data_IF_660996434357
#
_entry.id   IF_660996434357
#
_cell.length_a   1.000
_cell.length_b   1.000
_cell.length_c   1.000
_cell.angle_alpha   90.00
_cell.angle_beta   90.00
_cell.angle_gamma   90.00
#
_symmetry.space_group_name_H-M   'P 1'
#
loop_
_entity.id
_entity.type
_entity.pdbx_description
1 polymer ?
#
# COMPACT_ATOMS: atom_id res chain seq x y z
N UNK A 1 -3.52 0.38 37.79
CA UNK A 1 -3.26 -0.11 36.05
C UNK A 1 -4.03 0.44 35.09
N UNK A 2 -5.13 0.27 34.86
CA UNK A 2 -6.01 1.46 33.68
C UNK A 2 -5.23 2.77 33.56
N UNK A 3 -5.19 3.38 34.48
CA UNK A 3 -4.38 4.98 34.30
C UNK A 3 -2.74 5.02 33.78
N UNK A 4 -2.15 4.11 33.78
CA UNK A 4 -1.37 4.27 33.48
C UNK A 4 -1.11 4.15 31.84
N UNK A 5 -2.06 3.23 31.30
CA UNK A 5 -2.22 2.68 30.14
C UNK A 5 -2.94 3.82 29.19
N UNK A 6 -4.18 4.49 30.08
CA UNK A 6 -4.42 5.94 29.68
C UNK A 6 -3.29 6.87 29.72
N UNK A 7 -2.67 7.14 30.36
CA UNK A 7 -1.21 7.85 30.09
C UNK A 7 -0.76 7.77 28.90
N UNK A 8 0.05 6.35 28.49
CA UNK A 8 0.40 5.98 27.40
C UNK A 8 0.02 6.52 26.34
N UNK A 9 -1.51 6.25 25.94
CA UNK A 9 -2.51 6.39 25.04
C UNK A 9 -2.59 8.05 24.48
N UNK A 10 -2.79 8.97 25.79
CA UNK A 10 -2.75 10.22 25.71
C UNK A 10 -1.18 10.89 25.07
N UNK A 11 -0.35 10.01 25.65
CA UNK A 11 1.09 10.60 25.12
C UNK A 11 1.27 10.10 23.37
N UNK A 12 0.84 8.70 23.07
CA UNK A 12 0.54 8.58 21.23
C UNK A 12 -0.03 9.68 20.30
N UNK A 13 -1.66 9.63 21.49
CA UNK A 13 -2.19 11.32 20.83
C UNK A 13 -2.03 12.47 20.57
N UNK A 14 -1.22 12.37 21.45
CA UNK A 14 -0.12 13.78 20.94
C UNK A 14 0.87 13.82 20.34
N UNK A 15 1.79 12.29 20.04
CA UNK A 15 2.74 12.74 19.34
C UNK A 15 3.58 12.91 19.92
N UNK A 16 4.08 12.73 21.55
CA UNK A 16 5.38 12.94 21.95
C UNK A 16 5.60 10.77 22.53
N UNK A 17 5.79 10.64 21.33
CA UNK A 17 6.91 9.30 21.12
C UNK A 17 7.62 8.78 22.20
N UNK A 18 8.58 9.63 22.78
CA UNK A 18 9.52 9.17 23.14
C UNK A 18 9.02 9.30 25.07
N UNK A 19 8.07 10.00 25.52
CA UNK A 19 7.30 9.67 26.42
C UNK A 19 6.58 8.30 26.47
N UNK A 20 5.70 8.62 25.36
CA UNK A 20 4.68 7.35 25.43
C UNK A 20 5.77 5.65 25.43
N UNK A 21 6.73 6.13 24.91
CA UNK A 21 8.08 4.22 24.78
C UNK A 21 7.70 4.65 26.24
N UNK A 22 8.66 5.95 27.14
CA UNK A 22 9.07 5.50 28.56
C UNK A 22 7.93 5.22 29.49
N UNK A 23 6.44 5.33 29.26
CA UNK A 23 5.76 4.92 29.88
C UNK A 23 5.71 3.44 29.83
N UNK A 24 5.34 3.26 28.64
CA UNK A 24 5.37 1.98 28.08
C UNK A 24 5.80 0.51 28.09
N UNK A 25 7.38 1.15 29.10
CA UNK A 25 8.70 0.26 29.67
C UNK A 25 8.67 0.67 30.86
N UNK A 26 7.71 1.33 31.71
CA UNK A 26 7.60 1.43 32.85
C UNK A 26 6.87 0.14 33.21
N UNK A 27 5.21 0.51 32.60
CA UNK A 27 4.52 -0.51 32.63
C UNK A 27 4.79 -1.57 32.75
N UNK A 28 5.64 -2.43 31.34
CA UNK A 28 6.08 -3.94 31.31
C UNK A 28 7.23 -4.03 32.26
N UNK A 29 7.91 -3.48 32.72
CA UNK A 29 8.82 -3.93 34.31
C UNK A 29 8.10 -3.63 35.03
N UNK A 30 6.95 -2.94 35.44
CA UNK A 30 5.96 -3.64 36.65
C UNK A 30 5.16 -4.39 36.67
N UNK A 31 4.55 -4.86 35.43
CA UNK A 31 3.72 -5.66 35.36
C UNK A 31 4.20 -6.77 34.72
N UNK A 32 4.58 -7.04 34.10
CA UNK A 32 5.02 -8.26 33.05
C UNK A 32 4.39 -8.10 31.72
N UNK A 33 4.65 -8.10 30.48
CA UNK A 33 4.23 -8.23 28.92
C UNK A 33 2.60 -8.07 29.38
N UNK A 34 2.46 -6.44 29.43
CA UNK A 34 0.86 -6.19 29.20
C UNK A 34 1.02 -5.87 27.20
N UNK A 35 -0.33 -6.62 26.81
CA UNK A 35 -0.40 -6.79 25.54
C UNK A 35 -0.82 -5.61 24.87
N UNK A 36 -1.63 -4.75 25.01
CA UNK A 36 -1.48 -3.81 25.03
C UNK A 36 -0.35 -2.79 24.83
N UNK A 37 0.30 -2.72 25.90
CA UNK A 37 1.01 -1.81 26.11
C UNK A 37 2.56 -2.31 24.99
N UNK A 38 2.09 -3.80 24.85
CA UNK A 38 3.40 -4.43 23.69
C UNK A 38 3.02 -3.84 22.25
N UNK A 39 1.93 -3.83 21.94
CA UNK A 39 1.04 -3.39 20.91
C UNK A 39 1.10 -2.01 20.68
N UNK A 40 1.59 -0.91 21.77
CA UNK A 40 2.03 0.24 21.51
C UNK A 40 3.34 0.52 21.38
N UNK A 41 4.16 -0.76 22.01
CA UNK A 41 5.59 0.09 21.34
C UNK A 41 6.18 -0.76 20.18
N UNK A 42 5.48 -1.57 19.74
CA UNK A 42 5.35 -2.04 18.55
C UNK A 42 4.97 -1.11 17.38
N UNK A 43 3.89 -0.08 17.23
CA UNK A 43 3.33 0.36 16.83
C UNK A 43 4.34 1.56 16.77
N UNK A 44 4.68 1.94 18.06
CA UNK A 44 6.19 3.11 18.02
C UNK A 44 7.39 3.26 17.55
N UNK A 45 7.59 1.77 17.45
CA UNK A 45 8.88 1.21 16.54
C UNK A 45 8.67 1.38 15.47
N UNK A 46 7.63 1.07 15.07
CA UNK A 46 7.32 0.70 13.16
C UNK A 46 7.30 2.57 13.17
N UNK A 47 6.58 3.38 13.63
CA UNK A 47 6.31 4.70 13.56
C UNK A 47 7.79 5.15 13.31
N UNK A 48 8.76 4.59 13.94
CA UNK A 48 10.52 5.69 14.22
C UNK A 48 11.21 4.83 12.84
N UNK A 49 10.64 3.73 12.31
CA UNK A 49 11.55 3.20 11.24
C UNK A 49 11.93 2.16 11.93
N UNK A 50 12.02 1.96 13.10
CA UNK A 50 12.84 0.76 13.79
C UNK A 50 12.30 -0.85 13.48
N UNK A 51 12.42 -0.76 11.97
CA UNK A 51 11.26 -2.51 11.43
C UNK A 51 11.50 -3.70 12.26
N UNK A 52 12.84 -3.83 12.10
CA UNK A 52 13.32 -5.20 13.03
C UNK A 52 12.74 -5.63 14.70
N UNK A 53 12.43 -3.98 15.30
CA UNK A 53 12.57 -4.07 16.61
C UNK A 53 10.93 -4.17 16.65
N UNK A 54 9.51 -4.16 15.66
CA UNK A 54 8.69 -3.92 15.70
C UNK A 54 8.04 -5.31 15.53
N UNK A 55 8.70 -6.01 14.23
CA UNK A 55 8.56 -7.43 14.06
C UNK A 55 8.73 -8.14 15.00
N UNK A 56 9.89 -7.59 15.88
CA UNK A 56 10.47 -8.36 17.32
C UNK A 56 8.98 -8.57 18.08
N UNK A 57 8.48 -7.06 18.09
CA UNK A 57 7.27 -6.73 19.39
C UNK A 57 6.48 -7.98 18.75
N UNK A 58 5.84 -7.44 18.22
CA UNK A 58 4.40 -8.03 17.09
C UNK A 58 4.49 -9.78 17.23
N UNK A 59 6.11 -10.13 16.61
CA UNK A 59 6.02 -11.58 16.55
C UNK A 59 6.46 -12.68 18.31
N UNK A 60 7.07 -11.91 18.77
CA UNK A 60 6.74 -12.14 20.54
C UNK A 60 5.58 -12.27 20.72
N UNK A 61 4.71 -11.46 20.44
CA UNK A 61 3.08 -11.30 21.25
C UNK A 61 2.39 -12.42 20.71
N UNK A 62 2.51 -12.75 19.17
CA UNK A 62 1.71 -14.00 18.84
C UNK A 62 2.36 -15.58 18.88
N UNK A 63 3.86 -15.27 20.01
CA UNK A 63 4.05 -16.53 20.18
C UNK A 63 3.43 -16.62 21.35
N UNK A 64 2.94 -15.50 22.68
CA UNK A 64 2.03 -15.83 23.97
C UNK A 64 0.47 -15.94 23.33
N UNK A 65 0.46 -15.21 22.21
CA UNK A 65 -1.11 -15.22 22.19
C UNK A 65 -1.50 -15.64 20.81
N UNK A 66 -1.65 -16.91 19.87
CA UNK A 66 -1.49 -17.49 18.31
C UNK A 66 -2.79 -16.81 17.81
N UNK A 67 -3.84 -16.46 18.40
CA UNK A 67 -4.80 -16.30 18.11
C UNK A 67 -5.45 -14.64 17.89
N UNK A 68 -4.49 -13.96 18.47
CA UNK A 68 -4.55 -12.53 18.48
C UNK A 68 -4.30 -12.23 16.38
N UNK A 69 -5.28 -11.92 16.25
CA UNK A 69 -5.44 -11.65 14.82
C UNK A 69 -5.02 -10.15 14.48
N UNK A 70 -5.45 -8.99 15.49
CA UNK A 70 -5.24 -8.17 15.41
C UNK A 70 -3.71 -8.12 14.92
N UNK A 71 -2.83 -8.54 15.94
CA UNK A 71 -1.41 -7.99 15.95
C UNK A 71 -1.11 -9.28 14.58
N UNK A 72 -1.34 -9.99 14.41
CA UNK A 72 -0.92 -10.88 13.13
C UNK A 72 -1.41 -9.82 11.83
N UNK A 73 -2.40 -9.07 12.12
CA UNK A 73 -2.90 -8.23 10.76
C UNK A 73 -1.71 -7.15 10.68
N UNK A 74 -1.02 -6.37 11.56
CA UNK A 74 0.11 -5.88 11.69
C UNK A 74 1.54 -6.35 11.36
N UNK A 75 1.71 -7.28 11.49
CA UNK A 75 2.78 -8.19 11.44
C UNK A 75 3.10 -8.34 10.24
N UNK A 76 1.57 -8.70 9.64
CA UNK A 76 1.59 -9.07 7.75
C UNK A 76 2.01 -7.64 6.65
N UNK A 77 1.35 -6.32 7.54
CA UNK A 77 1.60 -5.48 6.84
C UNK A 77 3.19 -4.86 7.10
N UNK A 78 3.55 -5.30 8.40
CA UNK A 78 5.11 -4.39 8.59
C UNK A 78 5.73 -5.73 7.98
N UNK A 79 5.84 -7.03 7.47
CA UNK A 79 6.95 -7.82 6.94
C UNK A 79 6.38 -7.60 5.45
N UNK A 80 4.88 -7.09 4.71
CA UNK A 80 4.88 -7.06 3.65
C UNK A 80 5.93 -5.61 2.89
N UNK A 81 5.55 -4.78 4.12
CA UNK A 81 6.30 -3.37 4.11
C UNK A 81 8.37 -3.38 4.22
N UNK A 82 8.59 -4.32 4.86
CA UNK A 82 10.13 -4.75 5.18
C UNK A 82 10.79 -5.77 3.95
N UNK A 83 10.30 -6.16 3.04
CA UNK A 83 10.37 -6.92 2.22
C UNK A 83 10.13 -8.14 2.39
N UNK A 84 9.95 -8.61 3.70
CA UNK A 84 10.01 -9.91 4.52
C UNK A 84 8.79 -10.85 4.27
N UNK A 85 8.47 -10.74 2.40
CA UNK A 85 7.11 -11.56 2.70
C UNK A 85 7.18 -13.04 2.67
N UNK A 86 8.35 -13.45 2.28
CA UNK A 86 8.40 -14.97 2.81
C UNK A 86 8.15 -15.62 4.11
N UNK A 87 8.21 -14.42 5.10
CA UNK A 87 7.78 -14.79 6.61
C UNK A 87 6.67 -15.00 6.55
N UNK A 88 5.73 -14.70 5.96
CA UNK A 88 4.10 -13.97 6.11
C UNK A 88 3.22 -15.83 6.14
N UNK A 89 3.52 -16.45 5.35
CA UNK A 89 2.73 -17.98 5.17
C UNK A 89 3.26 -18.83 6.74
N UNK A 90 4.20 -18.47 7.10
CA UNK A 90 4.71 -19.30 8.22
C UNK A 90 3.91 -19.13 9.42
N UNK A 91 3.51 -17.38 9.72
CA UNK A 91 2.84 -17.27 10.93
C UNK A 91 1.18 -17.06 10.11
N UNK A 92 0.62 -17.24 9.22
CA UNK A 92 -0.30 -17.67 9.15
C UNK A 92 -1.28 -19.25 9.28
N UNK A 93 0.12 -20.09 8.87
CA UNK A 93 0.02 -21.21 9.03
C UNK A 93 0.02 -21.61 10.64
N UNK A 94 1.00 -20.93 11.18
CA UNK A 94 1.27 -21.37 13.00
C UNK A 94 -0.32 -20.75 13.44
N UNK A 95 -0.99 -19.46 13.65
CA UNK A 95 -2.42 -19.42 13.35
C UNK A 95 -3.48 -20.12 12.90
N UNK A 96 -3.30 -20.57 11.90
CA UNK A 96 -4.23 -22.19 11.31
C UNK A 96 -4.10 -23.25 12.24
N UNK A 97 -2.99 -23.79 12.20
CA UNK A 97 -2.90 -24.80 13.45
C UNK A 97 -3.64 -24.68 14.66
N UNK A 98 -3.48 -23.59 15.08
CA UNK A 98 -4.29 -23.36 16.06
C UNK A 98 -5.48 -22.57 16.79
N UNK A 99 -5.98 -22.30 15.35
CA UNK A 99 -7.67 -21.41 15.37
C UNK A 99 -8.20 -22.93 15.95
N UNK A 100 -8.22 -24.13 15.77
CA UNK A 100 -9.02 -25.18 16.41
C UNK A 100 -9.90 -25.53 15.21
N UNK A 101 -10.70 -26.96 15.23
CA UNK A 101 -11.03 -27.26 13.76
C UNK A 101 -12.28 -26.69 13.67
N UNK A 102 -13.29 -26.52 14.58
CA UNK A 102 -14.35 -25.99 14.79
C UNK A 102 -14.90 -23.99 14.51
N UNK A 103 -14.17 -23.34 14.60
CA UNK A 103 -14.16 -22.12 13.90
C UNK A 103 -13.20 -21.53 12.73
N UNK A 104 -13.92 -21.79 11.47
CA UNK A 104 -13.29 -20.55 10.84
C UNK A 104 -13.40 -19.20 11.18
N UNK A 105 -11.78 -18.84 12.02
CA UNK A 105 -11.80 -17.44 12.49
C UNK A 105 -12.20 -16.33 11.75
N UNK A 106 -13.47 -15.39 11.84
CA UNK A 106 -13.21 -14.53 10.91
C UNK A 106 -11.97 -13.63 10.48
N UNK A 107 -11.14 -13.04 11.79
CA UNK A 107 -9.82 -12.73 11.80
C UNK A 107 -8.93 -13.48 11.44
N UNK A 108 -8.51 -14.75 11.04
CA UNK A 108 -7.81 -15.61 10.26
C UNK A 108 -8.01 -15.39 9.02
N UNK A 109 -9.18 -15.31 8.41
CA UNK A 109 -9.72 -15.21 7.12
C UNK A 109 -9.67 -14.04 6.49
N UNK A 110 -10.00 -12.92 7.58
CA UNK A 110 -9.19 -11.66 6.87
C UNK A 110 -7.94 -11.46 7.07
N UNK A 111 -7.13 -11.87 7.66
CA UNK A 111 -5.53 -12.34 7.76
C UNK A 111 -5.09 -12.63 6.39
N UNK A 112 -5.52 -13.58 5.87
CA UNK A 112 -5.78 -14.64 4.66
C UNK A 112 -5.71 -13.95 3.35
N UNK A 113 -6.70 -13.24 3.64
CA UNK A 113 -7.41 -12.01 2.59
C UNK A 113 -6.85 -11.15 2.55
N UNK A 114 -6.06 -10.58 3.16
CA UNK A 114 -4.95 -9.26 3.42
C UNK A 114 -3.70 -9.89 2.72
N UNK A 115 -3.27 -10.96 3.13
CA UNK A 115 -2.03 -11.59 2.30
C UNK A 115 -2.32 -11.33 0.82
N UNK A 116 -3.18 -12.36 0.55
CA UNK A 116 -3.61 -12.43 -0.75
C UNK A 116 -3.99 -11.18 -1.41
N UNK A 117 -4.29 -10.07 -1.02
CA UNK A 117 -3.98 -8.63 -1.48
C UNK A 117 -3.16 -8.29 -2.04
N UNK A 118 -2.32 -8.54 -0.75
CA UNK A 118 -0.96 -7.84 -0.99
C UNK A 118 -0.03 -8.85 -2.19
N UNK A 119 -0.37 -9.71 -2.29
CA UNK A 119 0.28 -10.49 -3.13
C UNK A 119 -0.08 -10.83 -4.41
N UNK A 120 -0.92 -9.63 -4.82
CA UNK A 120 -1.68 -9.12 -6.62
C UNK A 120 -2.69 -10.09 -6.66
N UNK A 121 -3.21 -10.84 -5.57
CA UNK A 121 -4.61 -12.02 -6.18
C UNK A 121 -5.83 -11.67 -5.76
N UNK A 122 -5.99 -10.40 -6.08
CA UNK A 122 -7.57 -10.12 -5.80
C UNK A 122 -8.76 -10.87 -5.49
N UNK A 123 -9.05 -11.87 -6.45
CA UNK A 123 -10.31 -12.90 -6.52
C UNK A 123 -9.79 -13.90 -4.98
N UNK A 124 -8.84 -14.16 -5.40
CA UNK A 124 -8.77 -15.19 -3.60
C UNK A 124 -8.62 -14.04 -2.95
N UNK A 125 -8.14 -12.94 -2.43
CA UNK A 125 -8.81 -11.69 -1.56
C UNK A 125 -10.15 -12.29 -1.33
N UNK A 126 -10.79 -11.67 -1.81
CA UNK A 126 -12.55 -11.86 -2.29
C UNK A 126 -12.92 -12.91 -1.53
N UNK A 127 -12.62 -13.75 -1.89
CA UNK A 127 -12.94 -15.51 -1.44
C UNK A 127 -13.20 -15.14 0.22
N UNK A 128 -11.69 -15.22 0.56
CA UNK A 128 -11.43 -15.00 2.13
C UNK A 128 -12.23 -13.69 2.54
N UNK A 129 -12.51 -13.13 2.03
CA UNK A 129 -12.90 -11.23 2.88
C UNK A 129 -14.23 -11.78 2.78
N UNK A 130 -15.03 -12.31 2.11
CA UNK A 130 -16.41 -12.81 2.20
C UNK A 130 -16.41 -13.64 2.92
N UNK A 131 -16.29 -14.80 3.78
CA UNK A 131 -16.31 -15.18 4.87
C UNK A 131 -16.34 -14.20 6.37
N UNK A 132 -15.33 -13.38 5.76
CA UNK A 132 -15.11 -12.59 7.60
C UNK A 132 -16.02 -11.13 7.61
N UNK A 133 -16.80 -11.20 6.56
CA UNK A 133 -17.41 -9.98 6.58
C UNK A 133 -19.14 -9.46 7.27
N UNK A 134 -19.31 -10.91 7.36
CA UNK A 134 -20.47 -11.15 8.79
C UNK A 134 -20.01 -10.62 10.08
N UNK A 135 -19.05 -11.35 10.47
CA UNK A 135 -18.54 -11.03 11.96
C UNK A 135 -18.65 -9.80 12.23
N UNK A 136 -19.22 -9.89 13.31
CA UNK A 136 -18.97 -8.09 14.31
C UNK A 136 -17.81 -7.41 14.26
N UNK A 137 -16.81 -8.37 15.07
CA UNK A 137 -15.38 -7.46 15.04
C UNK A 137 -14.39 -7.24 13.40
N UNK A 138 -14.69 -8.26 12.74
CA UNK A 138 -13.84 -7.89 11.45
C UNK A 138 -14.20 -7.46 10.23
N UNK A 139 -15.90 -7.53 10.00
CA UNK A 139 -16.60 -7.47 9.32
C UNK A 139 -16.50 -5.90 8.45
N UNK A 140 -16.35 -5.35 9.11
CA UNK A 140 -16.30 -3.73 9.04
C UNK A 140 -14.85 -3.40 8.51
N UNK A 141 -13.89 -3.95 8.81
CA UNK A 141 -12.83 -4.53 8.05
C UNK A 141 -12.96 -5.04 6.52
N UNK A 142 -13.48 -6.31 6.93
CA UNK A 142 -12.87 -7.00 5.61
C UNK A 142 -13.75 -6.26 4.41
N UNK A 143 -15.42 -5.83 4.51
CA UNK A 143 -16.07 -4.90 3.62
C UNK A 143 -15.02 -3.92 3.46
N UNK A 144 -14.22 -2.69 3.89
CA UNK A 144 -13.56 -1.63 3.60
C UNK A 144 -12.30 -2.62 2.29
N UNK A 145 -11.51 -3.22 2.81
CA UNK A 145 -11.07 -4.24 1.83
C UNK A 145 -11.44 -4.60 0.58
N UNK A 146 -12.56 -5.28 0.89
CA UNK A 146 -13.21 -5.77 -0.46
C UNK A 146 -13.67 -4.71 -1.46
N UNK A 147 -14.34 -3.16 -0.62
CA UNK A 147 -14.48 -1.89 -1.57
C UNK A 147 -13.28 -1.39 -2.41
N UNK A 148 -12.30 -1.74 -1.49
CA UNK A 148 -10.75 -0.89 -2.39
C UNK A 148 -10.51 -2.37 -3.44
N UNK A 149 -10.81 -3.25 -3.17
CA UNK A 149 -10.13 -4.61 -4.32
C UNK A 149 -11.24 -3.77 -5.55
N UNK A 150 -12.88 -3.91 -5.38
CA UNK A 150 -13.65 -3.94 -6.11
C UNK A 150 -13.58 -2.63 -7.16
N UNK A 151 -13.10 -1.17 -5.94
CA UNK A 151 -12.42 -0.13 -6.85
C UNK A 151 -11.24 -0.32 -7.68
N UNK A 152 -10.23 -0.80 -7.10
CA UNK A 152 -9.02 -0.98 -7.70
C UNK A 152 -7.94 -2.08 -7.70
N UNK A 153 -8.60 -3.06 -8.32
CA UNK A 153 -8.26 -4.15 -7.92
C UNK A 153 -6.78 -4.34 -8.79
N UNK A 154 -6.00 -3.85 -9.58
CA UNK A 154 -4.58 -3.92 -10.36
C UNK A 154 -3.63 -3.20 -9.00
N UNK A 155 -4.48 -2.07 -8.07
CA UNK A 155 -3.74 -1.02 -7.27
C UNK A 155 -3.01 -0.33 -8.10
N UNK A 156 -3.39 0.42 -9.34
CA UNK A 156 -2.99 1.73 -9.78
C UNK A 156 -2.98 2.78 -9.15
N UNK A 157 -2.25 3.74 -9.49
CA UNK A 157 -1.97 5.14 -8.59
C UNK A 157 -3.63 6.06 -8.81
N UNK A 158 -3.87 5.70 -10.61
CA UNK A 158 -5.04 6.61 -11.09
C UNK A 158 -5.42 5.19 -11.75
N UNK A 159 -6.91 5.47 -11.54
CA UNK A 159 -7.93 4.17 -12.59
C UNK A 159 -6.93 4.49 -13.92
N UNK A 160 -6.50 3.63 -14.62
CA UNK A 160 -6.01 3.45 -16.18
C UNK A 160 -7.49 3.13 -16.29
N UNK A 161 -7.79 3.44 -17.68
CA UNK A 161 -8.84 2.75 -18.57
C UNK A 161 -8.51 2.31 -19.88
N UNK A 162 -7.36 1.84 -19.80
CA UNK A 162 -6.79 1.62 -21.65
C UNK A 162 -7.05 -0.06 -21.65
N UNK A 163 -7.76 -0.08 -20.87
CA UNK A 163 -8.48 -1.91 -21.42
C UNK A 163 -9.64 -2.57 -20.55
N UNK A 164 -10.30 -1.50 -20.23
CA UNK A 164 -11.58 -1.89 -19.44
C UNK A 164 -12.74 -1.55 -19.69
N UNK A 165 -13.79 -2.33 -19.86
CA UNK A 165 -14.73 -1.90 -20.14
C UNK A 165 -15.75 -0.72 -19.34
N UNK A 166 -16.61 -0.10 -19.63
CA UNK A 166 -17.55 0.67 -19.12
C UNK A 166 -18.08 0.21 -18.00
N UNK A 167 -18.86 -0.99 -18.38
CA UNK A 167 -19.82 -1.56 -18.18
C UNK A 167 -19.62 -2.90 -16.71
N UNK A 168 -17.70 -2.86 -16.54
CA UNK A 168 -17.43 -3.26 -15.58
C UNK A 168 -17.19 -2.80 -14.27
N UNK A 169 -17.35 -0.96 -14.42
CA UNK A 169 -17.19 -0.15 -13.53
C UNK A 169 -18.21 -0.22 -12.82
N UNK A 170 -19.42 -0.27 -13.42
CA UNK A 170 -20.32 0.28 -13.05
C UNK A 170 -20.71 -0.41 -12.44
N UNK A 171 -20.62 -2.03 -12.53
CA UNK A 171 -21.03 -3.16 -11.71
C UNK A 171 -20.20 -3.20 -10.58
N UNK A 172 -18.92 -2.72 -10.76
CA UNK A 172 -18.26 -2.61 -9.73
C UNK A 172 -18.56 -1.76 -8.28
N UNK A 173 -19.40 -0.22 -9.09
CA UNK A 173 -19.68 1.00 -8.02
C UNK A 173 -21.03 0.40 -7.45
N UNK A 174 -21.48 -0.34 -7.97
CA UNK A 174 -23.01 -0.98 -7.40
C UNK A 174 -22.78 -1.64 -6.48
N UNK A 175 -21.67 -2.72 -6.88
CA UNK A 175 -21.50 -3.40 -5.88
C UNK A 175 -20.85 -2.65 -4.72
N UNK A 176 -19.91 -1.96 -4.73
CA UNK A 176 -19.43 -0.91 -3.72
C UNK A 176 -20.41 -0.40 -2.83
N UNK A 177 -21.52 0.06 -3.65
CA UNK A 177 -22.53 0.92 -3.10
C UNK A 177 -23.49 -0.23 -2.08
N UNK A 178 -23.67 -1.46 -2.57
CA UNK A 178 -24.78 -2.72 -1.61
C UNK A 178 -23.44 -3.02 -0.22
N UNK A 179 -22.04 -3.38 -0.65
CA UNK A 179 -21.24 -3.53 0.47
C UNK A 179 -21.34 -2.97 1.49
N UNK A 180 -21.58 -1.04 1.11
CA UNK A 180 -21.43 0.09 2.80
C UNK A 180 -22.72 -0.15 2.96
N UNK A 181 -23.45 -0.50 2.39
CA UNK A 181 -24.83 -0.66 2.90
C UNK A 181 -25.04 -1.73 4.06
N UNK A 182 -23.94 -2.87 3.52
CA UNK A 182 -24.34 -3.73 4.83
C UNK A 182 -23.38 -3.20 6.45
N UNK A 183 -22.88 -2.01 6.20
CA UNK A 183 -22.26 -1.30 7.47
C UNK A 183 -23.29 -0.92 8.60
N UNK A 184 -23.06 -1.40 9.54
CA UNK A 184 -23.81 -0.61 10.85
C UNK A 184 -23.32 0.23 11.12
N UNK A 185 -24.30 0.93 11.58
CA UNK A 185 -23.43 2.14 12.56
C UNK A 185 -23.59 3.76 12.21
N UNK A 186 -23.12 4.51 12.52
CA UNK A 186 -22.23 5.86 12.44
C UNK A 186 -21.33 5.78 11.03
N UNK A 187 -21.57 6.29 9.98
CA UNK A 187 -20.48 6.01 8.90
C UNK A 187 -19.31 6.88 9.64
N UNK A 188 -17.73 6.77 9.38
CA UNK A 188 -16.56 6.42 9.87
C UNK A 188 -15.94 7.32 8.71
N UNK A 189 -15.20 8.36 8.68
CA UNK A 189 -14.69 9.29 7.50
C UNK A 189 -13.85 8.44 6.37
N UNK A 190 -13.16 7.10 6.92
CA UNK A 190 -13.01 6.56 5.96
C UNK A 190 -13.79 5.83 4.95
N UNK A 191 -15.47 5.31 5.30
CA UNK A 191 -16.35 4.96 4.72
C UNK A 191 -16.89 5.72 3.70
N UNK A 192 -16.82 7.03 4.50
CA UNK A 192 -17.93 8.47 3.46
C UNK A 192 -16.52 8.76 1.99
N UNK A 193 -15.06 8.34 2.38
CA UNK A 193 -14.10 8.26 1.31
C UNK A 193 -14.28 7.58 0.58
N UNK A 194 -14.52 5.82 0.79
CA UNK A 194 -15.07 4.77 -0.03
C UNK A 194 -16.11 5.33 -1.25
N UNK A 195 -17.27 5.78 0.06
CA UNK A 195 -18.22 6.21 -1.13
C UNK A 195 -18.26 7.34 -1.81
N UNK A 196 -17.41 7.94 -1.76
CA UNK A 196 -17.07 9.28 -2.79
C UNK A 196 -15.99 8.94 -3.92
N UNK A 197 -15.17 7.52 -3.24
CA UNK A 197 -14.36 6.84 -4.74
C UNK A 197 -15.58 5.81 -5.32
N UNK A 198 -16.27 5.33 -5.22
CA UNK A 198 -17.24 4.85 -5.85
C UNK A 198 -18.07 5.52 -6.71
N UNK A 199 -18.52 6.99 -6.33
CA UNK A 199 -18.94 7.86 -7.03
C UNK A 199 -18.08 8.42 -8.63
N UNK A 200 -16.82 8.41 -7.91
CA UNK A 200 -15.87 8.84 -9.01
C UNK A 200 -15.40 7.89 -10.01
N UNK A 201 -15.45 6.55 -9.85
CA UNK A 201 -15.83 5.37 -10.74
C UNK A 201 -15.78 5.79 -11.86
N UNK A 202 -17.52 6.48 -12.34
CA UNK A 202 -18.26 6.65 -12.78
C UNK A 202 -17.64 7.04 -13.60
N UNK A 203 -16.22 8.05 -14.00
CA UNK A 203 -15.59 9.40 -14.21
C UNK A 203 -16.82 10.03 -15.00
N UNK A 204 -18.19 10.20 -14.95
CA UNK A 204 -18.99 11.41 -15.58
C UNK A 204 -18.35 12.60 -14.54
N UNK A 205 -18.80 13.72 -15.37
CA UNK A 205 -18.01 15.07 -14.21
C UNK A 205 -18.93 15.73 -13.40
N UNK A 206 -20.25 14.94 -13.47
CA UNK A 206 -21.30 15.38 -12.37
C UNK A 206 -20.92 14.73 -11.37
N UNK A 207 -20.75 13.63 -11.13
CA UNK A 207 -21.20 12.57 -10.36
C UNK A 207 -19.60 12.94 -9.72
N UNK A 208 -18.34 13.16 -10.43
CA UNK A 208 -16.89 13.42 -9.69
C UNK A 208 -17.20 14.70 -8.93
N UNK A 209 -18.05 15.61 -9.68
CA UNK A 209 -18.14 17.11 -8.59
C UNK A 209 -19.13 16.76 -7.73
N UNK A 210 -20.23 15.87 -7.57
CA UNK A 210 -20.75 15.58 -6.24
C UNK A 210 -19.90 14.93 -5.21
N UNK A 211 -19.28 14.01 -5.83
CA UNK A 211 -18.53 13.27 -5.03
C UNK A 211 -17.00 14.52 -4.04
N UNK A 212 -16.86 15.41 -4.49
CA UNK A 212 -16.12 16.37 -4.54
C UNK A 212 -16.80 17.60 -3.35
N UNK A 213 -17.96 17.80 -3.60
CA UNK A 213 -18.92 18.47 -2.99
C UNK A 213 -18.99 17.87 -1.64
N UNK A 214 -19.21 16.55 -1.06
CA UNK A 214 -19.23 15.90 -0.45
C UNK A 214 -17.38 15.59 0.99
N UNK A 215 -17.23 15.49 -0.41
CA UNK A 215 -15.55 15.49 0.13
C UNK A 215 -14.90 17.11 0.98
N UNK A 216 -15.41 17.64 0.18
CA UNK A 216 -15.31 18.92 0.68
C UNK A 216 -15.92 19.52 2.15
N UNK A 217 -17.19 18.78 1.58
CA UNK A 217 -18.22 19.54 3.47
C UNK A 217 -17.49 18.81 4.54
N UNK A 218 -17.29 17.09 4.33
CA UNK A 218 -16.60 16.41 5.46
C UNK A 218 -15.17 17.47 6.04
N UNK A 219 -14.30 17.73 5.15
CA UNK A 219 -12.98 18.55 5.30
C UNK A 219 -13.48 19.98 6.18
N UNK A 220 -14.26 20.29 5.67
CA UNK A 220 -14.61 21.53 6.64
C UNK A 220 -15.41 21.18 7.46
N UNK A 221 -16.29 20.14 7.91
CA UNK A 221 -16.63 19.77 9.25
C UNK A 221 -15.50 19.48 10.36
N UNK A 222 -14.67 18.82 9.54
CA UNK A 222 -13.12 18.16 10.54
C UNK A 222 -12.38 19.40 11.13
N UNK A 223 -12.27 20.12 9.97
CA UNK A 223 -11.62 21.50 10.10
C UNK A 223 -11.67 22.04 11.66
N UNK A 224 -12.71 22.46 12.25
CA UNK A 224 -13.52 22.92 13.11
C UNK A 224 -12.91 22.48 14.73
N UNK A 225 -11.79 21.11 14.60
CA UNK A 225 -11.10 20.90 15.62
C UNK A 225 -9.90 20.17 15.53
N UNK A 226 -9.44 19.85 14.28
CA UNK A 226 -7.94 19.23 14.09
C UNK A 226 -7.42 18.39 12.92
N UNK A 227 -6.32 19.09 12.32
CA UNK A 227 -5.49 17.82 11.73
C UNK A 227 -6.03 17.40 9.86
N UNK A 228 -5.21 18.12 9.19
CA UNK A 228 -5.32 17.19 7.58
C UNK A 228 -5.83 16.16 7.64
N UNK A 229 -7.01 15.15 7.66
CA UNK A 229 -7.59 14.36 6.88
C UNK A 229 -6.91 13.35 5.67
N UNK A 230 -5.77 12.49 5.81
CA UNK A 230 -4.85 12.23 4.61
C UNK A 230 -6.09 11.46 3.74
N UNK A 231 -6.98 10.38 4.24
CA UNK A 231 -8.03 9.78 2.97
C UNK A 231 -8.23 10.91 2.68
N UNK A 232 -9.11 12.30 2.97
CA UNK A 232 -10.16 13.00 2.64
C UNK A 232 -9.05 13.93 1.49
N UNK A 233 -8.06 14.30 2.12
CA UNK A 233 -7.47 14.87 0.89
C UNK A 233 -6.50 14.16 -0.25
N UNK A 234 -6.71 12.91 0.07
CA UNK A 234 -6.12 12.05 -1.28
C UNK A 234 -7.34 11.98 -2.50
N UNK A 235 -8.04 11.57 -1.58
CA UNK A 235 -9.43 11.68 -2.34
C UNK A 235 -10.01 12.93 -3.12
N UNK A 236 -10.12 13.97 -2.87
CA UNK A 236 -9.66 15.05 -3.67
C UNK A 236 -9.08 15.32 -4.12
N UNK A 237 -7.85 14.89 -4.26
CA UNK A 237 -6.57 14.99 -5.07
C UNK A 237 -7.13 14.48 -6.01
N UNK A 238 -7.30 12.70 -6.14
CA UNK A 238 -8.28 12.09 -7.10
C UNK A 238 -8.88 12.80 -7.93
N UNK A 239 -10.32 13.17 -7.37
CA UNK A 239 -11.38 13.92 -7.86
C UNK A 239 -10.92 15.10 -9.19
N UNK A 240 -10.01 15.78 -8.14
CA UNK A 240 -9.80 17.21 -9.17
C UNK A 240 -8.83 16.38 -10.29
N UNK A 241 -7.82 15.36 -10.37
CA UNK A 241 -7.06 14.79 -11.56
C UNK A 241 -8.04 13.95 -12.51
N UNK A 242 -9.37 13.73 -12.37
CA UNK A 242 -10.22 13.10 -12.95
C UNK A 242 -10.70 14.54 -13.57
N UNK A 243 -11.20 15.39 -12.78
CA UNK A 243 -11.44 16.30 -13.53
C UNK A 243 -10.97 17.31 -14.63
N UNK A 244 -9.28 16.97 -14.83
CA UNK A 244 -8.03 17.73 -15.24
C UNK A 244 -7.56 18.89 -14.28
N UNK A 245 -8.13 19.11 -13.48
CA UNK A 245 -7.76 20.58 -12.31
C UNK A 245 -6.32 19.80 -11.54
N UNK A 246 -5.39 19.75 -12.55
CA UNK A 246 -4.26 19.25 -12.23
C UNK A 246 -3.18 20.08 -11.10
N UNK A 247 -3.35 21.82 -11.10
CA UNK A 247 -3.30 22.33 -9.71
C UNK A 247 -3.90 22.42 -8.71
N UNK A 248 -4.79 22.10 -8.25
CA UNK A 248 -5.61 21.83 -7.66
C UNK A 248 -5.45 20.54 -6.51
N UNK A 249 -5.21 19.10 -7.70
CA UNK A 249 -4.90 18.45 -7.18
C UNK A 249 -3.52 18.33 -6.48
N UNK A 250 -2.65 19.00 -7.12
CA UNK A 250 -0.85 18.94 -6.37
C UNK A 250 -0.67 19.85 -5.50
N UNK A 251 -1.78 20.88 -5.11
CA UNK A 251 -2.17 21.67 -3.90
C UNK A 251 -2.37 20.37 -2.54
N UNK A 252 -3.42 20.27 -2.84
CA UNK A 252 -3.60 18.58 -1.60
C UNK A 252 -2.76 17.82 -1.54
N UNK A 253 -2.21 17.30 -2.23
CA UNK A 253 -0.70 16.11 -2.37
C UNK A 253 0.28 16.68 -1.99
N UNK A 254 0.63 18.23 -2.41
CA UNK A 254 1.59 18.74 -1.06
C UNK A 254 1.46 19.00 0.06
N UNK A 255 -0.13 19.02 0.42
CA UNK A 255 -0.29 19.31 1.56
C UNK A 255 -0.09 17.84 2.51
N UNK A 256 -0.03 16.90 1.66
CA UNK A 256 0.06 14.98 2.44
C UNK A 256 1.27 15.22 2.53
N UNK A 257 1.94 15.49 1.94
CA UNK A 257 3.66 15.25 1.66
C UNK A 257 4.41 15.86 2.70
N UNK A 258 3.87 17.05 3.53
CA UNK A 258 4.70 17.78 4.29
C UNK A 258 3.98 17.08 5.78
N UNK A 259 2.56 17.00 5.57
CA UNK A 259 2.19 15.64 7.39
C UNK A 259 3.36 14.57 7.77
N UNK A 260 3.06 14.79 8.71
CA UNK A 260 3.53 13.71 9.35
C UNK A 260 2.87 12.40 9.19
N UNK A 261 4.08 11.28 8.78
CA UNK A 261 3.76 10.08 8.65
C UNK A 261 3.07 9.44 9.48
N UNK A 262 1.73 8.66 9.50
CA UNK A 262 0.79 8.14 10.16
C UNK A 262 0.34 6.60 9.45
N UNK A 263 0.67 5.38 11.12
CA UNK A 263 0.68 4.25 10.34
C UNK A 263 -0.46 3.73 9.95
N UNK A 264 -1.34 4.29 10.18
CA UNK A 264 -3.36 4.28 10.05
C UNK A 264 -3.48 4.17 8.60
N UNK A 265 -2.68 5.38 8.07
CA UNK A 265 -3.11 5.79 7.01
C UNK A 265 -1.84 5.62 5.86
N UNK A 266 -1.18 5.03 6.64
CA UNK A 266 0.29 3.89 5.73
C UNK A 266 0.08 3.87 3.65
N UNK A 267 -1.29 3.80 3.49
CA UNK A 267 -1.16 3.17 2.03
C UNK A 267 -1.88 4.63 1.45
N UNK A 268 -2.32 5.32 2.19
CA UNK A 268 -2.96 6.65 1.50
C UNK A 268 -1.96 7.06 1.36
N UNK A 269 -0.93 7.03 2.25
CA UNK A 269 0.63 8.26 2.29
C UNK A 269 1.28 7.92 1.22
N UNK A 270 1.46 6.28 1.05
CA UNK A 270 2.03 6.25 -0.03
C UNK A 270 1.46 6.25 -1.75
N UNK A 271 -0.02 5.99 -1.48
CA UNK A 271 -0.77 6.38 -2.57
C UNK A 271 -0.59 8.03 -3.10
N UNK A 272 -0.93 8.87 -2.20
CA UNK A 272 -0.34 10.63 -2.29
C UNK A 272 1.04 10.76 -3.23
N UNK A 273 1.87 10.33 -2.19
CA UNK A 273 3.50 10.40 -2.60
C UNK A 273 3.98 9.64 -4.00
N UNK A 274 3.84 8.61 -4.20
CA UNK A 274 3.19 8.37 -5.61
C UNK A 274 2.47 9.43 -6.68
N UNK A 275 1.78 9.53 -6.54
CA UNK A 275 0.71 10.26 -7.69
C UNK A 275 1.31 11.55 -7.54
N UNK A 276 2.15 12.21 -6.73
CA UNK A 276 2.75 13.49 -6.84
C UNK A 276 4.24 13.19 -7.27
N UNK A 277 4.88 12.61 -7.45
CA UNK A 277 6.03 12.14 -8.20
C UNK A 277 5.65 11.74 -9.64
N UNK A 278 4.41 11.47 -9.73
CA UNK A 278 4.21 11.10 -11.56
C UNK A 278 3.56 12.81 -11.71
N UNK A 279 3.34 13.45 -11.18
CA UNK A 279 2.80 15.31 -11.55
C UNK A 279 4.41 15.80 -11.74
N UNK A 280 5.55 15.32 -10.81
CA UNK A 280 6.56 15.84 -10.94
C UNK A 280 7.88 15.34 -11.60
N UNK A 281 7.15 13.84 -12.48
CA UNK A 281 8.25 13.88 -12.98
C UNK A 281 7.17 14.28 -15.14
N UNK A 282 6.21 14.37 -14.73
CA UNK A 282 5.80 15.21 -16.01
C UNK A 282 5.81 16.24 -16.04
N UNK A 283 6.50 16.91 -15.17
CA UNK A 283 6.65 18.63 -15.25
C UNK A 283 8.33 19.04 -15.39
N UNK A 284 8.72 18.00 -15.33
CA UNK A 284 10.58 17.53 -15.36
C UNK A 284 11.08 18.56 -14.55
N UNK A 285 10.48 17.66 -13.14
CA UNK A 285 10.88 17.66 -11.32
C UNK A 285 11.20 16.68 -10.76
N UNK A 286 12.96 16.33 -11.36
CA UNK A 286 13.16 14.92 -11.11
C UNK A 286 13.60 14.94 -9.72
N UNK A 287 14.52 16.14 -9.26
CA UNK A 287 15.29 16.29 -7.79
C UNK A 287 14.23 16.01 -6.71
N UNK A 288 12.76 16.71 -7.11
CA UNK A 288 11.46 16.46 -6.00
C UNK A 288 11.20 14.71 -6.24
N UNK A 289 11.05 14.82 -7.38
CA UNK A 289 10.33 13.20 -7.73
C UNK A 289 11.26 12.50 -6.42
N UNK A 290 12.61 12.50 -7.16
CA UNK A 290 13.44 11.54 -6.25
C UNK A 290 13.33 11.59 -5.11
N UNK A 291 12.98 12.80 -4.05
CA UNK A 291 13.24 12.74 -2.58
C UNK A 291 11.97 11.89 -2.10
N UNK A 292 10.69 12.55 -2.77
CA UNK A 292 9.36 11.53 -2.42
C UNK A 292 10.00 10.23 -2.66
N UNK A 293 10.05 9.67 -3.64
CA UNK A 293 10.35 8.06 -4.20
C UNK A 293 11.10 7.50 -2.84
N UNK A 294 12.30 8.40 -2.60
CA UNK A 294 13.36 8.16 -1.51
C UNK A 294 11.97 8.45 -0.21
N UNK A 295 11.46 9.08 0.43
CA UNK A 295 10.68 9.10 1.64
C UNK A 295 9.91 7.76 1.44
N UNK A 296 9.36 7.74 0.45
CA UNK A 296 8.43 6.49 0.07
C UNK A 296 8.77 4.81 0.71
N UNK A 297 10.17 4.98 0.01
CA UNK A 297 10.83 4.07 0.18
C UNK A 297 11.26 3.48 2.29
N UNK A 298 11.73 4.85 2.60
CA UNK A 298 11.60 5.12 3.98
C UNK A 298 10.46 4.19 5.14
N UNK A 299 9.42 4.09 4.44
CA UNK A 299 8.48 3.84 5.11
C UNK A 299 8.05 2.13 4.55
N UNK A 300 7.98 1.72 3.28
CA UNK A 300 7.71 0.92 2.42
C UNK A 300 8.80 0.70 1.58
N UNK A 301 9.63 -0.39 1.74
CA UNK A 301 11.31 -0.35 1.14
C UNK A 301 10.72 -1.55 -0.32
N UNK A 302 9.18 -2.55 0.06
CA UNK A 302 8.30 -3.09 -1.01
C UNK A 302 7.37 -2.59 -2.08
N UNK A 303 7.93 -1.00 -2.05
CA UNK A 303 7.43 -0.26 -3.30
C UNK A 303 7.84 -0.27 -4.34
N UNK A 304 7.59 -1.08 -5.35
CA UNK A 304 7.97 -1.74 -6.41
C UNK A 304 8.15 -0.42 -7.51
N UNK A 305 6.68 0.40 -7.27
CA UNK A 305 6.73 1.80 -7.67
C UNK A 305 7.24 2.62 -7.78
N UNK A 306 7.72 2.88 -6.79
CA UNK A 306 8.75 3.75 -6.23
C UNK A 306 10.34 3.50 -6.62
N UNK A 307 10.52 2.06 -6.41
CA UNK A 307 11.87 1.71 -7.17
C UNK A 307 11.49 2.13 -9.15
N UNK A 308 10.79 1.53 -9.29
CA UNK A 308 10.10 1.84 -11.03
C UNK A 308 10.39 3.37 -11.36
N UNK A 309 9.69 4.47 -10.35
CA UNK A 309 9.77 5.60 -10.89
C UNK A 309 11.09 6.14 -11.06
N UNK A 310 12.41 5.76 -9.64
CA UNK A 310 13.77 5.84 -9.47
C UNK A 310 14.74 5.41 -11.08
N UNK A 311 14.25 4.37 -11.01
CA UNK A 311 14.73 3.60 -12.71
C UNK A 311 14.40 4.67 -13.57
N UNK A 312 12.92 5.54 -13.97
CA UNK A 312 12.55 6.31 -14.89
C UNK A 312 13.26 7.46 -15.00
N UNK A 313 13.57 7.83 -13.50
CA UNK A 313 13.94 9.28 -13.44
C UNK A 313 15.65 9.27 -13.69
N UNK A 314 16.56 7.84 -13.50
CA UNK A 314 17.67 7.72 -13.71
C UNK A 314 18.01 7.25 -15.54
N UNK A 315 17.06 7.24 -16.12
CA UNK A 315 16.38 6.38 -17.56
C UNK A 315 16.62 8.13 -18.36
N UNK A 316 15.89 8.79 -18.27
CA UNK A 316 16.01 10.51 -18.34
C UNK A 316 17.18 10.87 -18.62
N UNK A 317 17.85 10.79 -17.05
CA UNK A 317 19.41 11.23 -17.05
C UNK A 317 20.37 10.32 -17.68
N UNK A 318 20.33 9.33 -18.52
CA UNK A 318 21.16 8.52 -18.94
C UNK A 318 21.95 8.00 -18.11
N UNK A 319 21.77 8.08 -17.01
CA UNK A 319 22.30 7.02 -15.86
C UNK A 319 22.31 5.94 -15.71
N UNK A 320 22.28 4.87 -17.11
CA UNK A 320 21.85 3.59 -17.37
C UNK A 320 21.96 2.67 -16.51
N UNK A 321 23.55 2.51 -15.81
CA UNK A 321 23.42 1.78 -14.60
C UNK A 321 22.99 2.14 -13.52
N UNK A 322 22.93 3.16 -12.68
CA UNK A 322 21.94 2.85 -11.46
C UNK A 322 20.17 3.22 -12.32
N UNK A 323 19.90 3.15 -13.24
CA UNK A 323 18.51 3.12 -13.56
C UNK A 323 18.33 1.54 -13.61
N UNK A 324 18.83 0.83 -14.00
CA UNK A 324 18.89 -1.02 -14.06
C UNK A 324 18.86 -1.52 -12.74
N UNK A 325 20.07 -0.31 -11.44
CA UNK A 325 19.91 -1.40 -10.14
C UNK A 325 18.73 -0.77 -10.12
N UNK A 326 18.03 0.27 -9.88
CA UNK A 326 16.50 0.72 -9.31
C UNK A 326 15.73 -0.42 -9.80
N UNK A 327 15.58 -0.52 -11.13
CA UNK A 327 14.69 -1.50 -12.14
C UNK A 327 14.77 -2.77 -11.67
N UNK A 328 16.10 -3.31 -11.55
CA UNK A 328 16.08 -4.97 -10.70
C UNK A 328 15.40 -4.78 -9.51
N UNK A 329 15.27 -3.52 -8.43
CA UNK A 329 15.09 -3.88 -7.06
C UNK A 329 13.15 -3.94 -7.59
N UNK A 330 12.67 -3.17 -8.43
CA UNK A 330 11.38 -3.40 -8.92
C UNK A 330 11.24 -4.27 -8.77
N UNK A 331 12.03 -5.33 -10.54
CA UNK A 331 11.08 -6.14 -10.44
C UNK A 331 11.12 -7.15 -9.39
N UNK A 332 12.28 -7.75 -8.48
CA UNK A 332 12.53 -8.33 -7.87
C UNK A 332 11.10 -8.16 -6.58
N UNK A 333 11.17 -7.00 -6.74
CA UNK A 333 10.03 -6.73 -5.50
C UNK A 333 8.51 -7.13 -5.89
N UNK A 334 8.17 -7.40 -6.84
CA UNK A 334 7.14 -7.76 -7.68
C UNK A 334 7.61 -9.27 -8.44
N UNK A 335 8.40 -10.08 -7.32
CA UNK A 335 8.36 -11.63 -7.67
C UNK A 335 8.57 -11.70 -9.17
N UNK A 336 9.37 -11.38 -10.05
CA UNK A 336 9.46 -10.86 -11.33
C UNK A 336 8.32 -11.19 -12.57
N UNK A 337 6.88 -10.67 -11.97
CA UNK A 337 5.97 -11.04 -12.53
C UNK A 337 5.59 -9.81 -13.76
N UNK A 338 5.73 -8.27 -13.18
CA UNK A 338 5.72 -7.48 -14.72
C UNK A 338 6.98 -7.37 -15.56
N UNK A 339 5.88 -7.97 -16.58
CA UNK A 339 6.66 -8.16 -18.00
C UNK A 339 7.30 -6.66 -18.71
N UNK A 340 6.64 -5.37 -17.77
CA UNK A 340 7.19 -3.98 -18.51
C UNK A 340 8.32 -3.59 -18.04
N UNK A 341 8.53 -3.72 -16.48
CA UNK A 341 9.58 -3.84 -15.48
C UNK A 341 10.84 -4.24 -16.27
N UNK A 342 10.56 -5.78 -16.41
CA UNK A 342 11.60 -6.79 -16.62
C UNK A 342 12.17 -6.37 -18.55
N UNK A 343 11.02 -5.74 -19.49
CA UNK A 343 12.00 -4.99 -20.47
C UNK A 343 12.60 -3.56 -20.46
N UNK A 344 12.17 -3.01 -19.41
CA UNK A 344 12.88 -1.66 -18.40
C UNK A 344 14.35 -2.15 -18.58
N UNK A 345 14.15 -2.91 -17.35
CA UNK A 345 15.38 -3.46 -16.76
C UNK A 345 16.44 -4.19 -18.07
N UNK A 346 15.89 -4.93 -18.91
CA UNK A 346 16.81 -5.46 -19.87
C UNK A 346 17.19 -4.75 -20.56
N UNK A 347 16.15 -3.25 -21.06
CA UNK A 347 17.07 -2.20 -22.01
C UNK A 347 18.17 -1.86 -21.26
N UNK A 348 18.24 -1.23 -19.88
CA UNK A 348 19.13 -0.44 -19.15
C UNK A 348 20.60 -1.38 -19.28
N UNK A 349 19.96 -2.57 -18.68
CA UNK A 349 21.34 -3.39 -18.71
C UNK A 349 21.73 -3.07 -20.19
N UNK A 350 21.15 -3.66 -21.09
CA UNK A 350 22.14 -3.36 -22.52
C UNK A 350 22.60 -2.21 -23.29
N UNK A 351 22.04 -1.18 -22.14
CA UNK A 351 22.49 0.12 -22.50
C UNK A 351 23.80 0.40 -21.60
N UNK A 352 23.86 0.21 -20.13
CA UNK A 352 24.93 -0.56 -19.33
C UNK A 352 25.91 -1.25 -20.08
N UNK A 353 25.66 -1.98 -21.16
CA UNK A 353 27.31 -2.75 -21.24
C UNK A 353 27.45 -4.25 -20.31
N UNK A 354 26.35 -4.30 -20.16
CA UNK A 354 25.64 -5.78 -19.32
C UNK A 354 24.74 -6.99 -19.87
N UNK A 355 25.38 -7.12 -21.35
CA UNK A 355 24.70 -8.03 -21.91
C UNK A 355 24.34 -9.45 -21.13
N UNK A 356 25.08 -9.91 -20.68
CA UNK A 356 24.76 -11.55 -20.00
C UNK A 356 23.69 -11.20 -19.17
N UNK A 357 23.46 -10.14 -17.98
CA UNK A 357 22.21 -10.08 -17.30
C UNK A 357 20.90 -9.15 -18.01
N UNK A 358 21.24 -8.71 -19.63
CA UNK A 358 20.10 -8.35 -20.45
C UNK A 358 19.48 -9.54 -20.82
N UNK A 359 20.39 -10.72 -21.16
CA UNK A 359 20.38 -11.91 -21.99
C UNK A 359 19.19 -12.49 -20.89
N UNK A 360 19.33 -13.15 -19.76
CA UNK A 360 18.80 -13.48 -18.94
C UNK A 360 17.88 -12.47 -18.40
N UNK A 361 17.47 -11.81 -17.85
CA UNK A 361 16.22 -10.89 -17.80
C UNK A 361 15.17 -11.26 -19.16
N UNK A 362 15.50 -11.22 -20.11
CA UNK A 362 15.09 -11.44 -21.44
C UNK A 362 14.21 -12.78 -21.70
N UNK A 363 15.40 -13.59 -21.15
CA UNK A 363 14.68 -14.97 -21.07
C UNK A 363 13.56 -15.22 -20.05
N UNK A 364 13.77 -14.76 -19.12
CA UNK A 364 12.73 -14.66 -17.39
C UNK A 364 11.47 -14.08 -17.70
N UNK A 365 11.50 -12.74 -18.85
CA UNK A 365 10.36 -12.32 -19.52
C UNK A 365 9.68 -13.45 -20.35
N UNK A 366 10.27 -13.48 -21.48
CA UNK A 366 9.80 -14.39 -22.51
C UNK A 366 9.48 -15.64 -22.00
N UNK A 367 9.63 -16.33 -20.96
CA UNK A 367 9.84 -17.78 -19.86
C UNK A 367 8.22 -17.54 -19.33
N UNK A 368 7.94 -16.47 -19.13
CA UNK A 368 6.10 -15.74 -18.76
C UNK A 368 5.38 -15.59 -19.88
N UNK A 369 6.03 -14.72 -20.85
CA UNK A 369 5.23 -14.05 -22.01
C UNK A 369 5.88 -14.42 -23.47
N UNK A 370 5.86 -15.16 -23.88
CA UNK A 370 6.22 -15.85 -25.19
C UNK A 370 5.95 -14.51 -25.86
N UNK A 371 5.14 -13.80 -26.43
CA UNK A 371 4.93 -12.79 -26.78
C UNK A 371 5.25 -11.33 -26.88
N UNK A 372 5.61 -11.39 -25.49
CA UNK A 372 6.23 -9.68 -25.30
C UNK A 372 6.82 -9.12 -26.25
N UNK A 373 6.53 -7.38 -27.17
CA UNK A 373 6.60 -7.31 -27.88
C UNK A 373 7.93 -6.42 -27.99
N UNK A 374 8.42 -6.98 -28.95
CA UNK A 374 9.91 -5.82 -28.98
C UNK A 374 11.03 -6.42 -28.52
N UNK A 375 10.76 -6.85 -27.35
CA UNK A 375 12.02 -7.78 -26.25
C UNK A 375 13.01 -8.56 -27.16
N UNK A 376 12.83 -9.72 -28.04
CA UNK A 376 13.60 -10.53 -28.52
C UNK A 376 14.59 -9.69 -29.95
N UNK A 377 14.15 -8.63 -31.14
CA UNK A 377 14.59 -7.91 -31.66
C UNK A 377 15.54 -6.57 -31.01
N UNK A 378 14.68 -5.80 -30.25
CA UNK A 378 15.33 -4.67 -29.60
C UNK A 378 16.54 -4.92 -28.54
N UNK A 379 16.24 -6.24 -27.69
CA UNK A 379 17.34 -6.13 -26.71
C UNK A 379 18.27 -8.06 -26.71
N UNK A 380 17.53 -8.71 -27.06
CA UNK A 380 18.13 -10.26 -26.73
C UNK A 380 19.17 -10.60 -28.23
N UNK A 381 18.65 -10.37 -29.35
CA UNK A 381 19.80 -10.52 -30.66
C UNK A 381 20.69 -9.54 -30.32
N UNK A 382 20.43 -8.14 -30.01
CA UNK A 382 21.97 -7.32 -29.90
C UNK A 382 22.76 -7.31 -28.96
N UNK A 383 22.03 -8.23 -27.37
CA UNK A 383 22.89 -8.40 -26.47
C UNK A 383 23.57 -9.68 -26.76
N UNK A 384 23.13 -10.27 -27.57
CA UNK A 384 23.92 -11.40 -27.90
C UNK A 384 24.57 -10.85 -28.81
N UNK A 385 24.29 -10.61 -29.98
CA UNK A 385 25.51 -10.51 -31.02
C UNK A 385 26.89 -9.43 -29.97
N UNK A 386 26.26 -8.65 -29.44
CA UNK A 386 27.69 -7.89 -28.72
C UNK A 386 28.33 -8.93 -27.67
N UNK A 387 27.98 -10.18 -27.16
CA UNK A 387 28.97 -11.25 -26.07
C UNK A 387 29.47 -11.92 -27.52
N UNK A 388 29.19 -12.03 -28.30
CA UNK A 388 29.98 -12.76 -29.57
C UNK A 388 30.92 -11.84 -30.15
N UNK A 389 30.44 -10.63 -30.26
CA UNK A 389 32.29 -9.48 -30.78
C UNK A 389 33.21 -9.73 -29.85
#
# INVERSE_FOLDING_TARGET
MPCAVGVARVYRLLGEHDLCASECHRINKKNGDNEEVSMMLADLTFSQGQFDQAVFHFSHLLEKNRTNYTCLENLIRLLFRTGRRGEIPKHLADAERHAGAYHSSAGLSYCKGLHEYLTNNPYKALGFLNAARKDEAWGTKAIELMVNIYLNPDKEILWDTNGQNRSDFLDSASTCSRLLKELKGPRTVKQNVLEAYALMVSRVKQDVEAALGKLIDIFNQASEGRSDNVPVLLAMAVGFLLINQTPKARNQLKRISKLQFCHEDAEEFERAWLTLVELYIQGGKFDMAQELCRKCLTYNQSCAKAWEHLGAIMEQEQAYQDAAEHYHRAWHTDDCVDAHIGFKLAFNYLKAKRYVEAIDVCRAVLDKYPDYPKIRREILEKAQAAVRA
#
